data_IF_610186018503
#
_entry.id   IF_610186018503
#
_cell.length_a   1.000
_cell.length_b   1.000
_cell.length_c   1.000
_cell.angle_alpha   90.00
_cell.angle_beta   90.00
_cell.angle_gamma   90.00
#
_symmetry.space_group_name_H-M   'P 1'
#
loop_
_entity.id
_entity.type
_entity.pdbx_description
1 polymer ?
#
# COMPACT_ATOMS: atom_id res chain seq x y z
N UNK A 1 -58.65 -62.81 38.75
CA UNK A 1 -58.58 -61.10 38.05
C UNK A 1 -57.86 -60.43 38.18
N UNK A 2 -56.58 -60.48 37.65
CA UNK A 2 -55.65 -59.26 37.98
C UNK A 2 -54.93 -58.34 36.76
N UNK A 3 -55.61 -57.32 36.72
CA UNK A 3 -55.22 -55.99 35.79
C UNK A 3 -53.89 -56.02 35.93
N UNK A 4 -52.99 -55.68 34.43
CA UNK A 4 -51.60 -55.09 34.86
C UNK A 4 -52.05 -53.59 33.99
N UNK A 5 -51.61 -52.98 34.26
CA UNK A 5 -51.31 -51.84 33.79
C UNK A 5 -49.92 -51.50 33.10
N UNK A 6 -50.08 -50.99 31.67
CA UNK A 6 -48.67 -51.45 31.17
C UNK A 6 -48.42 -49.69 31.08
N UNK A 7 -47.03 -49.05 31.79
CA UNK A 7 -47.21 -47.81 31.50
C UNK A 7 -45.96 -47.70 30.31
N UNK A 8 -46.98 -47.01 29.23
CA UNK A 8 -45.83 -46.19 28.27
C UNK A 8 -45.27 -44.96 28.72
N UNK A 9 -43.40 -45.26 28.69
CA UNK A 9 -42.66 -44.34 28.90
C UNK A 9 -42.58 -43.38 27.07
N UNK A 10 -43.22 -42.41 27.20
CA UNK A 10 -42.62 -41.80 25.85
C UNK A 10 -41.29 -40.84 26.27
N UNK A 11 -40.40 -41.69 25.75
CA UNK A 11 -39.26 -41.20 25.41
C UNK A 11 -38.93 -39.58 24.13
N UNK A 12 -39.03 -38.52 24.77
CA UNK A 12 -38.92 -37.20 23.77
C UNK A 12 -37.32 -37.36 23.60
N UNK A 13 -36.97 -37.54 22.64
CA UNK A 13 -35.52 -37.10 22.29
C UNK A 13 -35.44 -35.86 21.69
N UNK A 14 -34.36 -35.30 22.64
CA UNK A 14 -34.03 -34.06 22.28
C UNK A 14 -33.05 -33.53 21.37
N UNK A 15 -33.42 -33.51 20.44
CA UNK A 15 -32.57 -33.11 19.08
C UNK A 15 -31.48 -32.10 19.83
N UNK A 16 -30.13 -32.13 19.96
CA UNK A 16 -29.27 -31.23 20.34
C UNK A 16 -28.92 -30.35 19.19
N UNK A 17 -29.01 -29.11 18.53
CA UNK A 17 -28.49 -28.42 17.68
C UNK A 17 -27.13 -28.11 17.95
N UNK A 18 -26.45 -28.79 16.84
CA UNK A 18 -24.99 -28.25 16.92
C UNK A 18 -24.91 -26.63 17.08
N UNK A 19 -23.94 -26.12 17.85
CA UNK A 19 -23.99 -24.55 17.36
C UNK A 19 -23.59 -24.87 15.89
N UNK A 20 -23.75 -24.27 14.65
CA UNK A 20 -22.77 -24.30 14.02
C UNK A 20 -22.07 -22.65 14.15
N UNK A 21 -20.40 -23.45 13.99
CA UNK A 21 -19.30 -22.18 13.70
C UNK A 21 -19.23 -21.53 12.59
N UNK A 22 -20.16 -20.83 12.79
CA UNK A 22 -19.97 -19.23 11.82
C UNK A 22 -18.63 -18.72 12.34
N UNK A 23 -17.69 -18.78 11.33
CA UNK A 23 -16.59 -17.87 11.54
C UNK A 23 -16.70 -16.50 11.46
N UNK A 24 -16.34 -15.82 12.05
CA UNK A 24 -16.31 -14.10 12.14
C UNK A 24 -16.38 -13.83 10.78
N UNK A 25 -17.36 -14.06 9.65
CA UNK A 25 -17.55 -13.49 8.53
C UNK A 25 -17.02 -11.56 9.04
N UNK A 26 -15.50 -11.54 8.34
CA UNK A 26 -14.60 -10.40 8.38
C UNK A 26 -15.58 -8.97 7.92
N UNK A 27 -16.54 -8.70 8.86
CA UNK A 27 -17.86 -7.59 8.37
C UNK A 27 -16.89 -6.89 8.03
N UNK A 28 -16.47 -6.45 6.71
CA UNK A 28 -15.62 -4.93 6.08
C UNK A 28 -17.10 -4.38 6.33
N UNK A 29 -17.28 -2.77 7.35
CA UNK A 29 -17.79 -1.94 7.63
C UNK A 29 -17.39 -0.81 5.77
N UNK A 30 -18.73 -1.49 4.92
CA UNK A 30 -19.12 -1.14 3.78
C UNK A 30 -19.25 0.56 3.95
N UNK A 31 -19.90 1.18 5.21
CA UNK A 31 -19.72 2.66 5.41
C UNK A 31 -17.97 3.10 5.47
N UNK A 32 -16.74 3.13 5.33
CA UNK A 32 -15.99 3.25 4.98
C UNK A 32 -15.36 3.00 4.03
N UNK A 33 -14.34 4.15 2.96
CA UNK A 33 -13.51 3.63 1.97
C UNK A 33 -12.57 2.82 2.63
N UNK A 34 -12.25 1.78 1.22
CA UNK A 34 -11.68 0.89 1.38
C UNK A 34 -9.78 1.62 1.07
N UNK A 35 -8.79 1.34 1.15
CA UNK A 35 -7.83 1.85 0.54
C UNK A 35 -6.28 0.62 0.53
N UNK A 36 -6.29 0.31 -1.00
CA UNK A 36 -4.90 -0.40 -1.10
C UNK A 36 -4.00 0.40 -1.17
N UNK A 37 -2.79 -0.18 -0.86
CA UNK A 37 -1.23 0.40 -0.42
C UNK A 37 -0.32 -0.67 -1.11
N UNK A 38 0.10 -0.08 -2.47
CA UNK A 38 0.77 -1.15 -3.19
C UNK A 38 2.50 -0.57 -3.07
N UNK A 39 3.57 -1.58 -3.08
CA UNK A 39 4.74 -0.81 -3.39
C UNK A 39 5.98 -1.96 -2.48
N UNK A 40 6.92 -1.46 -2.47
CA UNK A 40 8.26 -2.09 -1.65
C UNK A 40 8.25 -1.48 0.02
N UNK A 41 9.73 -1.67 0.67
CA UNK A 41 10.35 -1.05 1.82
C UNK A 41 9.98 0.41 1.77
N UNK A 42 9.73 1.53 1.32
CA UNK A 42 9.10 2.39 1.81
C UNK A 42 7.44 2.40 1.99
N UNK A 43 7.13 1.37 1.46
CA UNK A 43 5.25 1.07 1.71
C UNK A 43 4.83 0.67 2.90
N UNK A 44 5.84 -0.84 3.32
CA UNK A 44 5.62 -1.50 4.02
C UNK A 44 5.91 -0.58 5.31
N UNK A 45 6.98 0.27 5.23
CA UNK A 45 7.54 1.31 6.15
C UNK A 45 8.62 0.63 6.86
N UNK A 46 9.73 -0.17 6.13
CA UNK A 46 10.95 -0.59 7.10
C UNK A 46 11.40 0.25 8.33
N UNK A 47 12.08 0.01 8.84
CA UNK A 47 12.92 0.55 10.24
C UNK A 47 11.82 1.96 10.97
N UNK A 48 10.35 1.30 11.07
CA UNK A 48 9.23 2.48 11.18
C UNK A 48 8.22 1.82 12.18
N UNK A 49 7.51 2.46 13.17
CA UNK A 49 6.46 1.13 13.38
C UNK A 49 5.22 1.62 12.65
N UNK A 50 4.57 1.08 12.71
CA UNK A 50 3.15 0.38 11.87
C UNK A 50 2.34 2.04 11.44
N UNK A 51 1.97 2.94 12.86
CA UNK A 51 1.21 4.01 12.54
C UNK A 51 2.30 5.55 12.11
N UNK A 52 3.56 4.99 11.82
CA UNK A 52 4.54 5.38 11.02
C UNK A 52 4.86 5.97 9.28
N UNK A 53 4.40 4.55 8.83
CA UNK A 53 3.92 4.23 7.79
C UNK A 53 3.55 5.54 6.70
N UNK A 54 4.33 6.44 5.64
CA UNK A 54 3.27 7.09 4.73
C UNK A 54 1.78 7.03 4.75
N UNK A 55 1.56 5.67 4.63
CA UNK A 55 0.23 5.61 4.24
C UNK A 55 -0.92 5.25 5.38
N UNK A 56 -0.37 5.22 6.48
CA UNK A 56 -1.08 5.28 7.85
C UNK A 56 -0.95 6.77 8.05
N UNK A 57 -0.34 7.15 8.07
CA UNK A 57 -0.18 8.84 8.29
C UNK A 57 -1.25 9.60 7.37
N UNK A 58 -1.18 9.38 5.90
CA UNK A 58 -2.48 9.82 5.09
C UNK A 58 -3.33 9.61 5.38
N UNK A 59 -3.69 8.41 5.54
CA UNK A 59 -5.41 7.82 6.35
C UNK A 59 -5.72 8.39 7.67
N UNK A 60 -4.96 9.02 8.44
CA UNK A 60 -4.78 9.65 9.66
C UNK A 60 -5.21 11.40 9.48
N UNK A 61 -4.65 11.94 8.11
CA UNK A 61 -4.87 13.01 7.89
C UNK A 61 -6.26 13.04 7.52
N UNK A 62 -6.95 11.94 6.37
CA UNK A 62 -8.08 11.98 5.53
C UNK A 62 -9.33 12.43 6.72
N UNK A 63 -9.10 11.15 7.66
CA UNK A 63 -9.96 10.88 9.10
C UNK A 63 -9.91 12.29 9.67
N UNK A 64 -9.07 12.65 9.75
CA UNK A 64 -9.27 14.54 10.07
C UNK A 64 -9.84 15.82 9.33
N UNK A 65 -10.18 15.10 8.12
CA UNK A 65 -10.67 15.94 7.08
C UNK A 65 -11.71 15.55 6.93
N UNK A 66 -12.46 14.76 7.85
CA UNK A 66 -13.84 14.22 7.75
C UNK A 66 -13.92 12.70 6.08
N UNK A 67 -13.35 12.31 5.85
CA UNK A 67 -13.05 10.97 5.32
C UNK A 67 -13.54 10.01 6.13
N UNK A 68 -14.65 9.30 5.93
CA UNK A 68 -14.57 7.91 6.54
C UNK A 68 -13.94 7.25 5.53
N UNK A 69 -12.69 6.43 6.36
CA UNK A 69 -11.58 5.90 5.63
C UNK A 69 -10.97 5.11 6.10
N UNK A 70 -11.36 3.29 5.87
CA UNK A 70 -10.19 2.60 6.75
C UNK A 70 -8.69 2.33 6.90
N UNK A 71 -8.16 1.43 7.31
CA UNK A 71 -6.27 1.69 7.48
C UNK A 71 -6.22 0.73 5.97
N UNK A 72 -4.83 1.47 5.23
CA UNK A 72 -4.68 0.66 4.44
C UNK A 72 -4.16 -0.89 4.24
N UNK A 73 -5.03 -1.70 3.12
CA UNK A 73 -4.56 -2.98 2.81
C UNK A 73 -2.92 -2.90 2.09
N UNK A 74 -1.87 -3.31 3.07
CA UNK A 74 -0.85 -2.75 2.35
C UNK A 74 -0.49 -4.08 1.70
N UNK A 75 0.16 -4.00 0.12
CA UNK A 75 0.63 -5.76 -0.55
C UNK A 75 2.01 -4.98 -0.56
N UNK A 76 3.10 -5.17 -0.32
CA UNK A 76 4.40 -4.67 0.01
C UNK A 76 5.36 -5.31 0.88
N UNK A 77 6.65 -5.35 0.02
CA UNK A 77 7.95 -6.29 1.16
C UNK A 77 9.05 -5.38 0.74
N UNK A 78 10.21 -5.11 1.08
CA UNK A 78 11.49 -4.63 1.55
C UNK A 78 12.28 -5.55 0.40
N UNK A 79 12.57 -4.52 -0.16
CA UNK A 79 13.56 -5.37 -1.94
C UNK A 79 12.66 -5.41 -3.07
N UNK A 80 11.38 -5.80 -2.90
CA UNK A 80 10.71 -5.96 -3.91
C UNK A 80 10.72 -4.67 -5.32
N UNK A 81 10.91 -5.27 -6.69
CA UNK A 81 10.60 -4.39 -7.94
C UNK A 81 9.38 -4.72 -8.43
N UNK A 82 9.09 -4.20 -9.35
CA UNK A 82 7.76 -4.37 -10.09
C UNK A 82 7.24 -5.29 -10.35
N UNK A 83 8.14 -6.67 -10.61
CA UNK A 83 8.50 -8.18 -10.89
C UNK A 83 8.01 -8.42 -9.38
N UNK A 84 8.19 -8.66 -8.46
CA UNK A 84 8.19 -8.56 -7.52
C UNK A 84 6.79 -8.75 -6.57
N UNK A 85 6.35 -7.16 -6.83
CA UNK A 85 5.59 -6.65 -6.65
C UNK A 85 3.95 -7.39 -7.16
N UNK A 86 4.02 -7.44 -8.78
CA UNK A 86 3.07 -8.05 -9.21
C UNK A 86 2.80 -9.62 -8.48
N UNK A 87 3.89 -10.29 -8.67
CA UNK A 87 3.88 -11.64 -7.66
C UNK A 87 3.05 -11.65 -6.57
N UNK A 88 3.46 -10.50 -5.46
CA UNK A 88 3.04 -10.46 -4.45
C UNK A 88 1.39 -10.24 -4.63
N UNK A 89 0.99 -9.03 -5.71
CA UNK A 89 -0.26 -9.40 -5.54
C UNK A 89 -0.80 -10.20 -6.27
N UNK A 90 -0.49 -11.13 -7.08
CA UNK A 90 -1.43 -12.28 -7.34
C UNK A 90 -1.44 -13.22 -5.99
N UNK A 91 -0.17 -13.45 -5.19
CA UNK A 91 -0.56 -14.70 -4.27
C UNK A 91 -1.61 -13.51 -2.74
N UNK A 92 -1.16 -12.51 -2.93
CA UNK A 92 -1.95 -11.80 -1.77
C UNK A 92 -4.01 -11.86 -2.34
N UNK A 93 -4.41 -11.43 -4.08
CA UNK A 93 -5.30 -11.96 -4.90
C UNK A 93 -6.24 -10.82 -3.76
N UNK A 94 -6.00 -9.37 -3.57
CA UNK A 94 -6.80 -8.53 -2.81
C UNK A 94 -8.26 -8.39 -3.77
N UNK A 95 -9.07 -8.57 -2.94
CA UNK A 95 -10.39 -8.26 -3.13
C UNK A 95 -11.10 -7.19 -3.45
N UNK A 96 -11.21 -6.42 -4.75
CA UNK A 96 -11.63 -4.81 -5.28
C UNK A 96 -13.32 -4.73 -4.98
N UNK A 97 -13.83 -3.84 -5.16
CA UNK A 97 -13.56 -2.61 -5.82
C UNK A 97 -12.96 -1.79 -4.72
N UNK A 98 -11.73 -1.01 -4.72
CA UNK A 98 -10.88 -0.41 -3.40
C UNK A 98 -11.30 1.46 -3.70
N UNK A 99 -11.70 2.05 -2.70
CA UNK A 99 -11.95 3.55 -3.37
C UNK A 99 -10.94 4.29 -3.28
N UNK A 100 -9.59 3.92 -2.96
CA UNK A 100 -8.38 4.62 -3.43
C UNK A 100 -7.26 3.62 -3.21
N UNK A 101 -6.21 3.67 -4.52
CA UNK A 101 -5.16 3.07 -4.64
C UNK A 101 -3.94 3.38 -5.20
N UNK A 102 -2.93 2.91 -4.02
CA UNK A 102 -1.79 3.61 -5.02
C UNK A 102 -0.71 2.75 -4.91
N UNK A 103 0.09 3.55 -5.42
CA UNK A 103 2.10 3.05 -5.72
C UNK A 103 2.90 3.32 -5.31
N UNK A 104 3.85 3.14 -4.67
CA UNK A 104 5.30 3.67 -4.48
C UNK A 104 6.20 1.95 -4.61
N UNK A 105 7.03 2.46 -6.16
CA UNK A 105 7.65 1.02 -6.15
C UNK A 105 8.19 1.90 -7.46
N UNK A 106 9.79 0.54 -7.57
CA UNK A 106 11.03 1.44 -8.81
C UNK A 106 12.37 1.31 -8.31
N UNK A 107 12.46 2.02 -6.62
CA UNK A 107 13.78 2.12 -6.17
C UNK A 107 14.94 0.11 -6.03
N UNK A 108 14.10 -0.53 -5.93
CA UNK A 108 14.95 -1.77 -6.26
C UNK A 108 15.18 -2.01 -7.62
N UNK A 109 14.30 -1.69 -8.60
CA UNK A 109 14.22 -1.89 -10.22
C UNK A 109 15.86 -1.36 -10.71
N UNK A 110 15.97 0.26 -10.24
CA UNK A 110 16.91 0.99 -10.61
C UNK A 110 18.21 0.62 -9.59
N UNK A 111 18.42 0.00 -7.84
CA UNK A 111 19.17 -0.29 -7.20
C UNK A 111 19.85 -1.58 -7.73
N UNK A 112 19.14 -2.22 -8.33
CA UNK A 112 19.59 -3.77 -9.28
C UNK A 112 19.88 -3.38 -10.61
N UNK A 113 20.13 -2.50 -11.32
CA UNK A 113 20.28 -1.79 -12.14
C UNK A 113 19.77 -2.40 -13.59
N UNK A 114 18.47 -2.40 -13.31
CA UNK A 114 17.31 -2.81 -14.27
C UNK A 114 17.01 -1.83 -15.48
N UNK A 115 17.02 -2.33 -16.54
CA UNK A 115 16.82 -1.06 -17.65
C UNK A 115 15.49 -0.44 -17.55
N UNK A 116 15.40 0.79 -18.45
CA UNK A 116 13.82 1.83 -17.89
C UNK A 116 13.04 0.95 -18.75
N UNK A 117 13.41 0.47 -20.17
CA UNK A 117 12.20 0.08 -20.67
C UNK A 117 11.69 -1.48 -19.71
N UNK A 118 12.21 -2.47 -19.07
CA UNK A 118 12.03 -3.29 -18.72
C UNK A 118 10.85 -2.42 -17.31
N UNK A 119 11.49 -1.53 -16.81
CA UNK A 119 10.94 -1.37 -15.19
C UNK A 119 9.66 -0.18 -16.31
N UNK A 120 9.53 0.50 -17.12
CA UNK A 120 8.39 0.58 -18.25
C UNK A 120 7.30 -0.27 -18.82
N UNK A 121 7.71 -1.26 -19.04
CA UNK A 121 7.04 -2.37 -19.13
C UNK A 121 5.87 -2.84 -18.38
N UNK A 122 6.82 -3.57 -17.23
CA UNK A 122 6.12 -3.98 -15.77
C UNK A 122 5.58 -2.75 -14.98
N UNK A 123 5.57 -1.60 -14.73
CA UNK A 123 4.80 -0.65 -14.45
C UNK A 123 3.78 -0.42 -14.95
N UNK A 124 3.74 -0.48 -16.23
CA UNK A 124 2.47 -0.14 -17.42
C UNK A 124 1.41 -1.09 -16.39
N UNK A 125 1.66 -2.67 -16.44
CA UNK A 125 0.76 -3.35 -16.31
C UNK A 125 1.12 -3.60 -14.64
N UNK A 126 1.58 -2.93 -13.91
CA UNK A 126 1.17 -2.68 -12.33
C UNK A 126 0.11 -1.84 -12.14
N UNK A 127 -0.69 -0.50 -12.97
CA UNK A 127 -1.19 1.00 -13.28
C UNK A 127 -2.22 0.50 -13.58
N UNK A 128 -2.59 -0.97 -14.98
CA UNK A 128 -3.75 -1.54 -15.29
C UNK A 128 -4.09 -2.37 -14.06
N UNK A 129 -3.38 -3.07 -13.15
CA UNK A 129 -3.77 -3.48 -11.84
C UNK A 129 -4.44 -3.10 -11.10
N UNK A 130 -3.63 -1.64 -10.80
CA UNK A 130 -4.36 -0.53 -9.43
C UNK A 130 -5.72 0.26 -10.45
N UNK A 131 -5.97 0.43 -11.46
CA UNK A 131 -7.03 0.28 -12.29
C UNK A 131 -8.28 -0.40 -11.98
N UNK A 132 -7.72 -1.78 -11.96
CA UNK A 132 -9.04 -2.93 -12.12
C UNK A 132 -9.11 -2.64 -10.51
N UNK A 133 -8.24 -2.66 -9.83
CA UNK A 133 -8.52 -2.79 -8.02
C UNK A 133 -9.28 -1.38 -7.23
N UNK A 134 -9.43 -0.09 -8.56
CA UNK A 134 -10.03 0.64 -8.23
C UNK A 134 -11.81 0.57 -8.83
N UNK A 135 -12.08 -0.77 -9.18
CA UNK A 135 -12.88 -1.06 -10.17
C UNK A 135 -12.98 -0.33 -11.99
N UNK A 136 -12.05 -0.01 -11.94
CA UNK A 136 -11.86 0.72 -13.27
C UNK A 136 -11.96 2.09 -13.03
N UNK A 137 -12.12 3.11 -12.41
CA UNK A 137 -12.18 4.78 -11.82
C UNK A 137 -10.58 4.79 -11.77
N UNK A 138 -9.89 5.56 -12.60
CA UNK A 138 -8.91 5.95 -12.42
C UNK A 138 -8.25 6.92 -12.16
N UNK A 139 -9.28 7.90 -11.84
CA UNK A 139 -9.47 8.82 -10.56
C UNK A 139 -9.81 8.48 -9.20
N UNK A 140 -9.36 7.24 -8.96
CA UNK A 140 -9.01 6.60 -7.11
C UNK A 140 -7.71 5.97 -7.46
N UNK A 141 -6.83 6.26 -8.18
CA UNK A 141 -5.59 5.90 -8.32
C UNK A 141 -4.36 6.89 -8.41
N UNK A 142 -3.41 7.06 -7.53
CA UNK A 142 -2.49 7.65 -7.74
C UNK A 142 -1.19 6.98 -7.29
N UNK A 143 -0.14 7.54 -8.03
CA UNK A 143 1.24 7.26 -7.80
C UNK A 143 2.08 7.86 -6.97
N UNK A 144 3.66 7.55 -6.37
CA UNK A 144 4.29 8.21 -5.44
C UNK A 144 5.78 8.19 -6.71
N UNK A 145 6.34 9.50 -6.35
CA UNK A 145 7.99 9.08 -6.82
C UNK A 145 8.81 7.94 -6.18
N UNK A 146 9.66 7.54 -6.66
CA UNK A 146 10.44 6.81 -6.00
C UNK A 146 11.20 7.94 -5.13
N UNK A 147 11.82 7.78 -4.08
CA UNK A 147 12.35 8.74 -3.15
C UNK A 147 14.04 8.59 -3.22
N UNK A 148 14.83 9.48 -3.08
CA UNK A 148 16.26 8.98 -3.37
C UNK A 148 17.15 8.47 -1.94
N UNK A 149 17.74 7.70 -2.21
CA UNK A 149 18.29 6.58 -1.38
C UNK A 149 19.72 7.37 -1.44
N UNK A 150 20.28 7.63 -2.57
CA UNK A 150 21.33 8.28 -2.71
C UNK A 150 21.67 9.95 -1.41
N UNK A 151 20.87 10.43 -0.93
CA UNK A 151 20.93 10.94 0.48
C UNK A 151 21.33 10.04 1.67
N UNK A 152 21.39 8.91 1.41
CA UNK A 152 21.38 8.27 3.12
C UNK A 152 22.62 8.02 3.57
N UNK A 153 22.92 7.76 4.75
CA UNK A 153 23.87 7.07 4.93
C UNK A 153 24.64 5.83 4.48
N UNK A 154 23.66 4.81 4.44
CA UNK A 154 23.90 3.66 3.57
C UNK A 154 24.71 4.07 2.30
N UNK A 155 24.31 5.49 1.15
CA UNK A 155 25.13 5.32 0.14
C UNK A 155 26.36 6.17 0.27
N UNK A 156 27.20 5.55 1.67
CA UNK A 156 28.27 6.33 1.95
C UNK A 156 29.18 5.70 1.05
N UNK A 157 30.11 6.34 0.03
CA UNK A 157 30.60 5.36 -0.53
C UNK A 157 30.48 5.41 -2.20
N UNK A 158 28.88 5.67 -2.30
CA UNK A 158 28.25 5.28 -3.67
C UNK A 158 28.41 6.71 -4.54
N UNK A 159 28.41 6.62 -6.16
CA UNK A 159 28.41 7.71 -6.63
C UNK A 159 26.86 8.83 -6.20
N UNK A 160 26.73 9.04 -5.63
CA UNK A 160 25.59 9.57 -5.16
C UNK A 160 24.92 10.46 -6.82
N UNK A 161 25.67 11.23 -7.24
CA UNK A 161 25.29 12.15 -8.12
C UNK A 161 24.55 11.14 -9.75
N UNK A 162 25.29 9.88 -9.80
CA UNK A 162 24.83 9.09 -10.61
C UNK A 162 23.61 8.18 -10.11
N UNK A 163 23.59 7.96 -9.09
CA UNK A 163 22.27 7.54 -7.94
C UNK A 163 21.00 8.49 -8.18
N UNK A 164 21.12 9.70 -8.08
CA UNK A 164 20.14 10.63 -8.15
C UNK A 164 19.85 10.97 -9.78
N UNK A 165 20.42 10.78 -10.32
CA UNK A 165 20.00 11.23 -11.93
C UNK A 165 19.70 9.84 -12.31
N UNK A 166 20.19 8.36 -12.21
CA UNK A 166 18.96 7.13 -12.44
C UNK A 166 17.81 7.31 -11.79
N UNK A 167 17.76 7.99 -10.15
CA UNK A 167 15.89 7.49 -9.75
C UNK A 167 15.43 8.66 -10.40
N UNK A 168 15.89 9.98 -10.86
CA UNK A 168 15.09 10.74 -11.68
C UNK A 168 14.44 10.20 -12.89
N UNK A 169 15.39 9.36 -13.80
CA UNK A 169 14.98 8.55 -15.34
C UNK A 169 13.75 8.03 -14.91
N UNK A 170 14.20 6.85 -13.67
CA UNK A 170 12.53 6.36 -13.44
C UNK A 170 11.69 6.55 -13.10
N UNK A 171 11.94 7.82 -12.06
CA UNK A 171 10.69 8.69 -12.04
C UNK A 171 10.02 9.27 -13.16
N UNK A 172 11.14 9.68 -14.25
CA UNK A 172 10.72 10.22 -15.42
C UNK A 172 9.47 9.42 -16.39
N UNK A 173 10.13 8.31 -16.07
CA UNK A 173 9.04 7.23 -16.83
C UNK A 173 7.94 6.76 -15.95
N UNK A 174 8.08 6.65 -15.05
CA UNK A 174 6.70 7.05 -14.02
C UNK A 174 5.79 7.76 -14.22
N UNK A 175 6.16 9.21 -14.24
CA UNK A 175 5.70 10.29 -14.34
C UNK A 175 4.83 10.26 -15.79
N UNK A 176 5.55 9.95 -17.16
CA UNK A 176 4.95 9.63 -18.45
C UNK A 176 3.61 8.25 -18.60
N UNK A 177 3.98 7.35 -17.71
CA UNK A 177 3.14 6.18 -17.99
C UNK A 177 1.81 6.84 -16.72
N UNK A 178 2.11 7.19 -15.60
CA UNK A 178 1.10 7.77 -15.03
C UNK A 178 0.02 8.79 -16.07
N UNK A 179 0.68 9.70 -17.05
CA UNK A 179 0.09 11.02 -17.32
C UNK A 179 -0.74 10.39 -18.65
N UNK A 180 0.00 9.45 -19.41
CA UNK A 180 -1.07 8.71 -20.29
C UNK A 180 -2.17 8.22 -19.99
N UNK A 181 -2.16 7.65 -18.74
CA UNK A 181 -3.27 7.10 -18.20
C UNK A 181 -4.54 8.38 -17.80
N UNK A 182 -4.05 9.35 -17.19
CA UNK A 182 -4.67 10.33 -16.53
C UNK A 182 -4.70 9.97 -15.19
N UNK A 183 -3.45 9.41 -14.68
CA UNK A 183 -2.84 8.91 -12.91
C UNK A 183 -2.89 10.30 -12.16
N UNK A 184 -2.98 10.13 -11.27
CA UNK A 184 -2.44 11.34 -10.49
C UNK A 184 -0.86 10.90 -10.00
N UNK A 185 0.16 11.81 -10.15
CA UNK A 185 1.31 11.43 -9.82
C UNK A 185 1.75 12.75 -8.93
N UNK A 186 2.49 12.21 -7.84
CA UNK A 186 2.72 13.09 -6.67
C UNK A 186 4.20 12.58 -6.60
N UNK A 187 5.32 13.54 -7.20
CA UNK A 187 6.58 13.54 -6.79
C UNK A 187 6.94 14.37 -5.29
N UNK A 188 8.18 13.48 -4.64
CA UNK A 188 8.23 13.19 -3.36
C UNK A 188 9.96 13.22 -3.05
N UNK A 189 10.27 13.16 -4.42
CA UNK A 189 11.76 12.67 -4.43
C UNK A 189 12.12 14.43 -4.33
N UNK A 190 12.09 15.47 -4.52
CA UNK A 190 12.59 16.89 -3.98
C UNK A 190 12.93 17.03 -1.98
N UNK A 191 11.71 16.27 -1.66
CA UNK A 191 11.11 16.36 -0.30
C UNK A 191 12.03 14.96 -0.04
N UNK A 192 12.55 14.12 0.13
CA UNK A 192 13.15 12.71 0.24
C UNK A 192 14.91 13.61 -0.04
N UNK A 193 15.38 14.27 -0.50
CA UNK A 193 16.41 15.05 -0.91
C UNK A 193 17.07 15.44 -0.06
N UNK A 194 15.99 15.91 0.84
CA UNK A 194 16.17 17.20 2.08
C UNK A 194 17.05 16.49 3.47
N UNK A 195 16.38 14.93 3.54
CA UNK A 195 17.26 14.09 4.16
C UNK A 195 19.10 14.00 4.41
N UNK A 196 19.53 14.60 3.23
CA UNK A 196 21.07 15.20 3.38
C UNK A 196 21.19 15.74 4.06
N UNK A 197 20.13 16.96 4.56
CA UNK A 197 20.99 17.51 5.63
C UNK A 197 20.51 17.73 6.96
N UNK A 198 19.34 16.71 7.18
CA UNK A 198 19.04 16.57 8.39
C UNK A 198 18.82 14.89 8.60
N UNK A 199 19.91 14.08 9.61
CA UNK A 199 19.92 13.13 9.73
C UNK A 199 18.46 12.26 11.00
N UNK A 200 17.60 13.57 11.41
CA UNK A 200 16.87 12.76 11.71
C UNK A 200 15.23 12.07 10.59
N UNK A 201 15.60 12.72 9.15
CA UNK A 201 14.70 12.51 8.63
C UNK A 201 14.98 10.58 8.22
N UNK A 202 16.15 10.04 8.46
CA UNK A 202 16.51 8.54 8.39
C UNK A 202 16.41 7.73 8.90
N UNK A 203 15.92 6.74 9.35
CA UNK A 203 15.61 5.38 9.97
C UNK A 203 16.73 4.92 10.49
N UNK A 204 16.93 4.14 11.60
CA UNK A 204 17.85 3.76 12.27
C UNK A 204 18.39 2.80 11.66
N UNK A 205 18.11 2.84 10.44
CA UNK A 205 18.95 1.34 9.41
C UNK A 205 19.99 2.01 8.56
N UNK A 206 19.85 3.40 8.89
CA UNK A 206 20.77 4.50 8.10
C UNK A 206 20.20 4.45 6.51
N UNK A 207 19.30 4.01 5.75
CA UNK A 207 18.87 3.58 4.68
C UNK A 207 17.47 3.98 4.57
N UNK A 208 16.41 3.27 5.07
CA UNK A 208 14.66 3.80 4.84
C UNK A 208 14.79 5.38 5.64
N UNK A 209 13.60 5.84 5.32
CA UNK A 209 13.24 7.33 5.51
C UNK A 209 12.31 7.14 7.25
N UNK A 210 12.61 8.14 8.14
CA UNK A 210 11.77 8.42 9.21
C UNK A 210 10.58 8.93 9.38
N UNK A 211 9.66 8.28 10.51
CA UNK A 211 7.97 8.81 10.54
C UNK A 211 7.80 10.24 10.14
N UNK A 212 9.10 11.15 10.80
CA UNK A 212 9.00 12.13 10.19
C UNK A 212 9.23 12.85 8.68
N UNK A 213 9.91 11.68 7.62
CA UNK A 213 10.17 12.28 6.02
C UNK A 213 8.55 11.37 5.92
N UNK A 214 8.19 10.59 6.03
CA UNK A 214 6.66 9.97 6.03
C UNK A 214 5.70 11.09 5.77
N UNK A 215 5.36 11.72 6.93
CA UNK A 215 4.50 12.76 7.33
C UNK A 215 4.93 14.09 6.26
N UNK A 216 5.68 14.16 5.88
CA UNK A 216 6.33 15.28 4.76
C UNK A 216 5.31 14.77 3.02
N UNK A 217 5.82 13.15 3.52
CA UNK A 217 5.09 12.58 2.05
C UNK A 217 3.61 12.90 1.65
N UNK A 218 2.92 12.22 2.87
CA UNK A 218 1.45 11.89 3.67
C UNK A 218 1.16 13.76 3.37
N UNK A 219 1.54 14.45 3.67
CA UNK A 219 1.38 15.75 3.44
C UNK A 219 1.63 16.68 2.03
N UNK A 220 2.00 15.84 1.50
CA UNK A 220 2.22 16.02 -0.36
C UNK A 220 1.14 16.06 -0.91
N UNK A 221 0.81 14.39 -0.30
CA UNK A 221 0.06 13.60 -0.73
C UNK A 221 -1.61 14.28 -1.12
N UNK A 222 -1.76 14.66 0.25
CA UNK A 222 -3.16 14.88 1.11
C UNK A 222 -4.16 15.43 -0.09
N UNK A 223 -3.54 17.08 -0.61
CA UNK A 223 -3.93 17.85 -1.53
C UNK A 223 -4.64 16.86 -2.76
N UNK A 224 -4.06 15.64 -3.11
CA UNK A 224 -4.05 15.25 -4.76
C UNK A 224 -5.03 14.04 -3.93
N UNK A 225 -5.30 13.55 -3.21
CA UNK A 225 -6.00 12.34 -2.50
C UNK A 225 -7.23 12.71 -2.48
N UNK A 226 -7.49 14.04 -1.52
CA UNK A 226 -8.57 14.72 -1.20
C UNK A 226 -9.39 15.05 -2.60
N UNK A 227 -8.40 15.14 -3.74
CA UNK A 227 -9.62 15.15 -4.95
C UNK A 227 -9.90 14.23 -5.35
N UNK A 228 -9.40 13.17 -5.35
CA UNK A 228 -9.85 11.88 -5.95
C UNK A 228 -10.91 11.15 -4.88
N UNK A 229 -10.81 11.24 -4.36
CA UNK A 229 -12.16 11.37 -2.92
C UNK A 229 -13.13 11.97 -2.81
N UNK A 230 -13.52 13.00 -3.62
CA UNK A 230 -14.76 13.72 -3.91
C UNK A 230 -15.17 13.23 -5.03
#
# INVERSE_FOLDING_TARGET
MKWIWSIFILMTACSAENPTNVEPDNLIDKSKYRYLSLGDSYTIGESVAPEERWSMILTDMLRKNNVNIADPEIIARTGWTTAELMDGIKNRNPKGPYNLVSLLIGVNNQYRGQSLERYRTELQELLQQAIGFAGGNIERVFMLSTPDWGVTPFAKGSDQAKTASEIDAFNQVAKEECEKLGIAFVDITPISRTAKNDISQIANDGLHFSGKMYRQWAEKALPTVQRLLK
#
